data_IF_998057450943
#
_entry.id   IF_998057450943
#
_cell.length_a   1.000
_cell.length_b   1.000
_cell.length_c   1.000
_cell.angle_alpha   90.00
_cell.angle_beta   90.00
_cell.angle_gamma   90.00
#
_symmetry.space_group_name_H-M   'P 1'
#
loop_
_entity.id
_entity.type
_entity.pdbx_description
1 polymer ?
#
# COMPACT_ATOMS: atom_id res chain seq x y z
N UNK A 1 -11.44 16.97 -23.42
CA UNK A 1 -10.82 16.98 -22.27
C UNK A 1 -10.06 15.13 -22.69
N UNK A 2 -8.73 15.10 -22.62
CA UNK A 2 -8.25 13.37 -22.10
C UNK A 2 -8.04 13.44 -20.46
N UNK A 3 -8.23 12.22 -20.41
CA UNK A 3 -7.65 11.96 -19.00
C UNK A 3 -6.42 12.22 -18.22
N UNK A 4 -5.42 12.24 -19.70
CA UNK A 4 -4.06 11.92 -19.50
C UNK A 4 -3.59 13.02 -19.16
N UNK A 5 -3.69 14.37 -18.76
CA UNK A 5 -3.32 15.60 -18.45
C UNK A 5 -3.28 15.58 -16.76
N UNK A 6 -5.02 15.20 -16.43
CA UNK A 6 -5.15 15.61 -15.13
C UNK A 6 -4.68 14.83 -14.64
N UNK A 7 -4.59 13.05 -14.46
CA UNK A 7 -4.14 12.08 -14.07
C UNK A 7 -1.91 12.28 -13.59
N UNK A 8 -1.59 12.89 -14.83
CA UNK A 8 0.24 13.17 -14.75
C UNK A 8 0.02 14.71 -14.04
N UNK A 9 -0.91 15.87 -13.76
CA UNK A 9 -0.94 17.16 -13.47
C UNK A 9 -1.40 16.31 -11.46
N UNK A 10 -2.29 15.52 -11.32
CA UNK A 10 -2.64 14.83 -9.82
C UNK A 10 -1.54 14.54 -9.22
N UNK A 11 -0.22 13.37 -9.79
CA UNK A 11 0.56 12.53 -9.61
C UNK A 11 1.73 13.30 -9.33
N UNK A 12 1.59 14.55 -10.50
CA UNK A 12 2.74 15.76 -10.14
C UNK A 12 2.67 16.37 -8.88
N UNK A 13 1.79 17.03 -8.14
CA UNK A 13 1.29 17.35 -7.43
C UNK A 13 1.45 16.71 -5.93
N UNK A 14 0.87 15.23 -6.38
CA UNK A 14 1.50 14.65 -5.51
C UNK A 14 2.62 14.47 -4.62
N UNK A 15 3.55 14.81 -6.07
CA UNK A 15 4.91 14.39 -5.89
C UNK A 15 5.76 14.88 -5.49
N UNK A 16 5.09 16.82 -5.50
CA UNK A 16 5.62 17.82 -4.65
C UNK A 16 5.19 18.03 -3.53
N UNK A 17 3.97 17.31 -2.62
CA UNK A 17 3.92 17.11 -1.49
C UNK A 17 2.45 18.21 -1.57
N UNK A 18 1.82 18.55 -2.80
CA UNK A 18 0.80 19.50 -2.88
C UNK A 18 -1.04 18.51 -2.50
N UNK A 19 -1.02 17.91 -1.73
CA UNK A 19 -1.77 17.20 -1.54
C UNK A 19 -3.29 17.72 -2.12
N UNK A 20 -3.81 18.45 -1.29
CA UNK A 20 -5.21 19.14 -1.99
C UNK A 20 -5.45 19.45 -3.55
N UNK A 21 -4.36 19.90 -3.89
CA UNK A 21 -3.93 20.19 -5.50
C UNK A 21 -4.44 18.67 -6.29
N UNK A 22 -3.54 17.55 -5.63
CA UNK A 22 -3.41 16.44 -6.48
C UNK A 22 -5.15 15.61 -5.83
N UNK A 23 -6.08 16.21 -4.98
CA UNK A 23 -7.23 15.84 -4.32
C UNK A 23 -8.05 16.40 -5.27
N UNK A 24 -8.11 17.98 -5.35
CA UNK A 24 -9.13 18.21 -6.88
C UNK A 24 -8.95 17.94 -8.21
N UNK A 25 -7.17 17.69 -8.67
CA UNK A 25 -7.20 17.33 -9.87
C UNK A 25 -7.47 15.76 -10.44
N UNK A 26 -7.43 15.08 -8.99
CA UNK A 26 -7.83 13.25 -9.01
C UNK A 26 -9.64 13.85 -9.16
N UNK A 27 -10.00 14.94 -8.28
CA UNK A 27 -11.59 14.55 -8.58
C UNK A 27 -11.66 15.24 -9.87
N UNK A 28 -11.30 16.00 -10.33
CA UNK A 28 -11.56 16.12 -12.00
C UNK A 28 -11.10 15.14 -13.29
N UNK A 29 -10.23 14.59 -13.09
CA UNK A 29 -10.09 13.31 -13.50
C UNK A 29 -11.12 12.10 -13.42
N UNK A 30 -11.35 11.96 -12.07
CA UNK A 30 -12.66 10.84 -12.10
C UNK A 30 -14.12 11.09 -12.64
N UNK A 31 -14.18 12.89 -12.27
CA UNK A 31 -15.29 13.41 -13.83
C UNK A 31 -15.54 13.43 -14.90
N UNK A 32 -13.92 12.85 -15.40
CA UNK A 32 -13.71 12.70 -17.48
C UNK A 32 -13.67 11.36 -16.92
N UNK A 33 -13.08 10.24 -16.52
CA UNK A 33 -13.09 8.85 -16.49
C UNK A 33 -12.94 7.93 -14.50
N UNK A 34 -14.08 7.85 -14.57
CA UNK A 34 -14.48 6.92 -13.43
C UNK A 34 -13.65 5.59 -13.73
N UNK A 35 -12.78 4.80 -14.69
CA UNK A 35 -12.97 3.62 -15.02
C UNK A 35 -11.18 3.43 -14.87
N UNK A 36 -10.39 4.38 -14.98
CA UNK A 36 -9.11 4.23 -14.46
C UNK A 36 -8.49 4.24 -13.41
N UNK A 37 -8.39 2.52 -12.74
CA UNK A 37 -7.74 2.57 -11.24
C UNK A 37 -6.51 3.24 -11.02
N UNK A 38 -5.98 3.96 -11.55
CA UNK A 38 -4.72 4.92 -11.53
C UNK A 38 -5.36 5.70 -10.34
N UNK A 39 -6.16 6.40 -10.66
CA UNK A 39 -7.04 7.73 -9.87
C UNK A 39 -7.47 7.02 -8.55
N UNK A 40 -7.67 6.29 -8.36
CA UNK A 40 -8.25 5.21 -6.97
C UNK A 40 -6.92 4.85 -6.48
N UNK A 41 -5.64 4.87 -7.40
CA UNK A 41 -4.46 4.60 -6.33
C UNK A 41 -4.26 5.97 -5.83
N UNK A 42 -3.95 6.59 -6.69
CA UNK A 42 -3.66 7.70 -6.17
C UNK A 42 -4.51 9.16 -5.04
N UNK A 43 -5.28 8.71 -5.10
CA UNK A 43 -6.50 9.24 -3.86
C UNK A 43 -5.97 8.15 -2.51
N UNK A 44 -6.02 7.32 -2.69
CA UNK A 44 -5.44 6.23 -1.50
C UNK A 44 -4.32 6.47 -0.90
N UNK A 45 -3.08 7.25 -1.66
CA UNK A 45 -1.91 7.75 -1.26
C UNK A 45 -2.02 8.91 -0.75
N UNK A 46 -2.85 9.81 -1.50
CA UNK A 46 -3.52 11.33 -0.83
C UNK A 46 -3.85 10.82 0.97
N UNK A 47 -4.51 10.03 0.63
CA UNK A 47 -5.25 10.04 1.86
C UNK A 47 -4.71 9.07 3.09
N UNK A 48 -3.47 8.25 2.75
CA UNK A 48 -2.41 7.73 3.53
C UNK A 48 -1.46 9.61 4.01
N UNK A 49 -1.05 9.78 3.22
CA UNK A 49 -0.50 11.10 3.65
C UNK A 49 -1.37 12.25 4.71
N UNK A 50 -2.60 12.08 4.57
CA UNK A 50 -3.68 12.49 5.77
C UNK A 50 -3.58 12.50 6.77
N UNK A 51 -3.18 11.05 7.05
CA UNK A 51 -3.44 10.45 8.04
C UNK A 51 -5.30 10.25 8.02
N UNK A 52 -6.20 9.61 6.89
CA UNK A 52 -7.28 10.00 6.35
C UNK A 52 -6.94 8.23 6.21
N UNK A 53 -6.75 7.00 6.89
CA UNK A 53 -6.98 5.89 6.66
C UNK A 53 -8.03 4.99 5.99
N UNK A 54 -9.23 5.33 6.85
CA UNK A 54 -10.47 4.67 6.12
C UNK A 54 -10.73 5.12 4.84
N UNK A 55 -10.37 6.51 4.34
CA UNK A 55 -10.42 6.57 3.14
C UNK A 55 -9.72 6.44 2.11
N UNK A 56 -8.08 6.24 2.85
CA UNK A 56 -7.77 5.53 1.87
C UNK A 56 -7.30 4.08 1.62
N UNK A 57 -8.26 2.91 2.48
CA UNK A 57 -8.68 1.87 2.28
C UNK A 57 -9.43 1.59 1.10
N UNK A 58 -10.59 2.88 1.31
CA UNK A 58 -11.94 2.55 0.51
C UNK A 58 -11.23 2.52 -0.99
N UNK A 59 -10.67 3.73 -1.17
CA UNK A 59 -10.00 4.06 -2.60
C UNK A 59 -9.02 2.90 -2.92
N UNK A 60 -8.34 2.78 -2.41
CA UNK A 60 -7.24 1.54 -2.34
C UNK A 60 -7.84 0.07 -2.81
N UNK A 61 -8.94 -0.41 -2.23
CA UNK A 61 -10.09 -1.24 -2.47
C UNK A 61 -10.55 -1.19 -3.63
N UNK A 62 -10.62 0.07 -4.14
CA UNK A 62 -11.80 0.12 -5.51
C UNK A 62 -10.64 -0.06 -6.63
N UNK A 63 -9.27 0.47 -6.45
CA UNK A 63 -8.26 0.55 -7.29
C UNK A 63 -7.68 -0.98 -7.15
N UNK A 64 -7.71 -2.01 -6.25
CA UNK A 64 -7.32 -3.34 -6.28
C UNK A 64 -8.73 -4.35 -7.29
N UNK A 65 -10.08 -3.86 -6.72
CA UNK A 65 -10.96 -4.69 -7.46
C UNK A 65 -10.94 -4.25 -8.82
N UNK A 66 -10.49 -2.66 -9.55
CA UNK A 66 -10.31 -2.68 -11.17
C UNK A 66 -8.75 -3.20 -11.62
N UNK A 67 -7.96 -3.31 -11.11
CA UNK A 67 -6.75 -3.96 -11.43
C UNK A 67 -5.64 -4.64 -10.11
N UNK A 68 -5.46 -5.84 -10.24
CA UNK A 68 -4.99 -6.49 -8.84
C UNK A 68 -3.46 -6.34 -8.99
N UNK A 69 -2.35 -4.86 -9.30
CA UNK A 69 -1.56 -5.39 -9.69
C UNK A 69 -0.56 -5.29 -7.98
N UNK A 70 0.71 -5.25 -8.27
CA UNK A 70 2.07 -5.62 -7.39
C UNK A 70 1.73 -4.04 -6.24
N UNK A 71 1.92 -2.74 -7.49
CA UNK A 71 1.79 -1.60 -6.03
C UNK A 71 0.59 -1.50 -5.69
N UNK A 72 -0.51 -1.52 -6.17
CA UNK A 72 -1.92 -1.20 -5.97
C UNK A 72 -1.69 -2.39 -4.32
N UNK A 73 -1.34 -3.23 -4.50
CA UNK A 73 -1.55 -4.47 -3.48
C UNK A 73 -0.61 -4.01 -2.11
N UNK A 74 0.64 -3.19 -2.16
CA UNK A 74 1.52 -3.05 -1.62
C UNK A 74 1.18 -1.98 -0.64
N UNK A 75 0.38 -0.83 -1.68
CA UNK A 75 -0.61 0.48 -0.45
C UNK A 75 -1.29 -0.14 -0.02
N UNK A 76 -2.53 -1.00 -0.36
CA UNK A 76 -3.44 -1.27 -0.06
C UNK A 76 -3.27 -2.12 1.46
N UNK A 77 -2.01 -3.00 1.18
CA UNK A 77 -1.70 -3.75 2.90
C UNK A 77 -0.90 -2.86 3.72
N UNK A 78 -0.51 -1.44 3.57
CA UNK A 78 0.05 -0.37 4.18
C UNK A 78 -1.09 0.07 4.48
N UNK A 79 -2.04 0.39 3.90
CA UNK A 79 -3.52 1.22 4.39
C UNK A 79 -4.67 0.73 5.46
N UNK A 80 -4.46 -0.90 5.18
CA UNK A 80 -4.76 -1.77 6.36
C UNK A 80 -4.12 -1.81 7.65
N UNK A 81 -2.83 -1.95 7.40
CA UNK A 81 -1.76 -1.80 8.46
C UNK A 81 -2.01 -0.41 10.04
N UNK A 82 -2.28 0.49 8.98
CA UNK A 82 -2.58 1.95 9.33
C UNK A 82 -3.58 2.60 9.84
N UNK A 83 -5.13 1.54 9.49
CA UNK A 83 -5.68 1.39 9.90
C UNK A 83 -6.50 0.42 10.82
N UNK A 84 -5.09 -0.06 11.56
CA UNK A 84 -5.39 -1.33 12.64
C UNK A 84 -6.30 -2.38 12.12
N UNK A 85 -6.26 -2.79 10.74
CA UNK A 85 -7.09 -3.71 9.95
C UNK A 85 -6.21 -5.08 10.24
N UNK A 86 -5.55 -5.71 11.42
CA UNK A 86 -4.35 -6.38 11.17
C UNK A 86 -4.61 -7.54 11.02
N UNK A 87 -5.53 -8.59 11.07
CA UNK A 87 -6.13 -9.71 10.58
C UNK A 87 -6.46 -9.58 9.10
N UNK A 88 -7.06 -8.58 8.65
CA UNK A 88 -7.27 -8.45 7.38
C UNK A 88 -6.03 -8.37 6.72
N UNK A 89 -5.24 -7.38 7.02
CA UNK A 89 -3.83 -7.19 6.34
C UNK A 89 -3.34 -8.58 6.27
N UNK A 90 -3.09 -9.50 6.65
CA UNK A 90 -2.35 -11.04 7.35
C UNK A 90 -3.22 -11.61 5.62
N UNK A 91 -4.38 -12.10 5.89
CA UNK A 91 -5.20 -12.46 4.68
C UNK A 91 -5.76 -12.12 3.36
N UNK A 92 -5.28 -10.63 3.15
CA UNK A 92 -4.66 -10.19 2.30
C UNK A 92 -3.75 -10.56 1.35
N UNK A 93 -2.62 -10.43 2.26
CA UNK A 93 -1.38 -10.76 1.78
C UNK A 93 -1.18 -11.90 1.45
N UNK A 94 -1.95 -12.72 2.38
CA UNK A 94 -1.72 -14.40 1.42
C UNK A 94 -2.42 -14.56 0.16
N UNK A 95 -3.07 -13.48 0.23
CA UNK A 95 -3.88 -13.94 -1.20
C UNK A 95 -3.49 -12.90 -2.79
N UNK A 96 -2.39 -11.94 -2.14
CA UNK A 96 -1.81 -11.37 -2.95
C UNK A 96 -0.39 -12.16 -3.37
N UNK A 97 0.17 -12.85 -2.56
CA UNK A 97 1.54 -13.44 -3.03
C UNK A 97 1.19 -14.67 -4.11
N UNK A 98 -0.63 -14.81 -4.60
CA UNK A 98 -0.58 -15.64 -5.84
C UNK A 98 -0.73 -15.17 -7.13
N UNK A 99 -0.84 -13.59 -6.89
CA UNK A 99 -0.45 -13.06 -8.37
C UNK A 99 1.07 -12.86 -8.97
N UNK A 100 1.50 -12.43 -9.51
CA UNK A 100 2.67 -12.61 -10.48
C UNK A 100 3.22 -11.01 -9.83
N UNK A 101 3.92 -11.21 -8.76
CA UNK A 101 4.36 -9.75 -8.20
C UNK A 101 5.92 -10.08 -7.90
N UNK A 102 6.01 -8.68 -7.87
CA UNK A 102 8.07 -8.88 -7.96
C UNK A 102 8.84 -8.94 -6.41
N UNK A 103 9.83 -9.52 -5.88
CA UNK A 103 10.71 -9.73 -4.87
C UNK A 103 10.57 -8.59 -4.26
N UNK A 104 10.53 -7.09 -5.02
CA UNK A 104 10.57 -6.16 -4.46
C UNK A 104 9.28 -5.85 -3.71
N UNK A 105 8.14 -5.87 -4.25
CA UNK A 105 6.93 -6.16 -3.28
C UNK A 105 6.26 -6.95 -2.58
N UNK A 106 6.98 -8.25 -3.06
CA UNK A 106 6.63 -9.76 -1.64
C UNK A 106 7.83 -9.11 -0.74
N UNK A 107 8.90 -8.48 -0.51
CA UNK A 107 9.40 -8.17 0.50
C UNK A 107 8.44 -7.07 1.58
N UNK A 108 7.99 -5.95 0.84
CA UNK A 108 7.14 -4.85 1.48
C UNK A 108 5.73 -5.71 2.12
N UNK A 109 5.00 -6.43 1.26
CA UNK A 109 4.04 -6.97 1.94
C UNK A 109 4.22 -8.19 2.78
N UNK A 110 5.53 -9.12 2.79
CA UNK A 110 6.53 -9.29 4.03
C UNK A 110 6.37 -8.47 5.25
N UNK A 111 7.03 -7.08 5.04
CA UNK A 111 7.38 -6.09 5.98
C UNK A 111 5.75 -6.11 6.82
N UNK A 112 4.86 -5.80 5.77
CA UNK A 112 3.63 -4.94 6.72
C UNK A 112 3.12 -6.36 7.59
N UNK A 113 3.00 -7.36 6.85
CA UNK A 113 2.61 -8.48 7.57
C UNK A 113 3.36 -9.04 8.59
N UNK A 114 4.41 -8.65 8.71
CA UNK A 114 5.01 -8.79 10.19
C UNK A 114 4.59 -7.90 11.55
N UNK A 115 4.51 -6.55 10.82
CA UNK A 115 3.66 -5.43 11.68
C UNK A 115 2.37 -6.23 12.19
N UNK A 116 1.48 -7.04 11.06
CA UNK A 116 0.46 -7.05 11.59
C UNK A 116 0.20 -8.29 12.25
N UNK A 117 1.70 -9.01 12.32
CA UNK A 117 1.21 -10.29 13.13
C UNK A 117 1.58 -9.93 14.65
N UNK A 118 2.76 -8.74 14.82
CA UNK A 118 3.11 -9.10 15.72
C UNK A 118 1.78 -7.86 16.82
N UNK A 119 1.36 -7.09 15.90
CA UNK A 119 -0.05 -6.43 16.63
C UNK A 119 -0.61 -7.78 17.20
N UNK A 120 -0.80 -8.77 16.76
CA UNK A 120 -1.85 -9.38 16.77
C UNK A 120 -1.55 -10.94 18.16
N UNK A 121 0.27 -10.61 18.26
CA UNK A 121 0.29 -11.25 19.59
C UNK A 121 1.14 -12.77 19.10
N UNK A 122 1.10 -12.64 17.49
CA UNK A 122 1.98 -14.08 16.50
C UNK A 122 2.94 -13.49 16.43
N UNK A 123 4.04 -13.74 17.37
CA UNK A 123 5.44 -13.14 17.52
C UNK A 123 6.12 -14.18 16.66
N UNK A 124 5.91 -15.55 16.53
CA UNK A 124 6.98 -16.52 15.91
C UNK A 124 6.18 -15.94 14.09
N UNK A 125 5.34 -16.11 14.01
CA UNK A 125 4.76 -15.86 12.79
C UNK A 125 5.23 -14.33 12.48
N UNK A 126 5.04 -13.58 13.19
CA UNK A 126 6.03 -12.07 12.96
C UNK A 126 7.41 -12.15 12.37
N UNK A 127 8.15 -12.98 13.14
CA UNK A 127 9.54 -13.14 12.93
C UNK A 127 9.82 -13.96 11.32
N UNK A 128 8.54 -14.74 11.19
CA UNK A 128 9.25 -15.29 10.00
C UNK A 128 8.73 -14.78 8.56
N UNK A 129 7.69 -13.47 9.17
CA UNK A 129 7.50 -12.86 8.25
C UNK A 129 8.79 -11.91 7.95
N UNK A 130 9.35 -11.41 8.97
CA UNK A 130 10.40 -10.05 8.82
C UNK A 130 11.74 -11.15 8.00
N UNK A 131 11.81 -12.02 8.58
CA UNK A 131 13.04 -12.92 8.10
C UNK A 131 12.54 -12.92 6.19
N UNK A 132 11.89 -13.53 5.39
CA UNK A 132 11.14 -13.28 4.36
C UNK A 132 11.51 -11.70 3.28
N UNK A 133 11.02 -10.74 4.64
CA UNK A 133 11.51 -9.86 3.97
C UNK A 133 12.54 -9.12 3.82
N UNK A 134 13.77 -9.48 5.14
CA UNK A 134 14.92 -8.91 4.75
C UNK A 134 15.89 -10.03 3.71
N UNK A 135 15.68 -11.33 3.76
CA UNK A 135 16.06 -12.05 2.96
C UNK A 135 15.78 -11.93 1.06
N UNK A 136 14.30 -11.21 1.17
CA UNK A 136 14.38 -10.49 -0.43
C UNK A 136 15.07 -9.78 -0.65
N UNK A 137 15.07 -8.82 0.14
CA UNK A 137 15.72 -7.23 0.56
C UNK A 137 16.92 -7.35 1.01
N UNK A 138 18.05 -7.97 1.15
CA UNK A 138 18.92 -7.44 2.12
C UNK A 138 19.59 -6.40 2.47
N UNK A 139 19.43 -5.79 1.74
CA UNK A 139 20.44 -4.13 1.65
C UNK A 139 18.61 -3.16 2.17
N UNK A 140 18.18 -3.64 2.11
CA UNK A 140 16.83 -2.52 3.15
C UNK A 140 16.93 -2.64 4.66
N UNK A 141 17.46 -1.32 5.07
CA UNK A 141 17.76 -1.41 6.74
C UNK A 141 16.47 -1.45 7.36
N UNK A 142 15.37 -1.27 6.79
CA UNK A 142 14.08 -1.13 7.38
C UNK A 142 13.93 -2.69 7.73
N UNK A 143 13.52 -3.17 6.86
CA UNK A 143 14.01 -4.99 7.01
C UNK A 143 14.74 -5.88 7.90
N UNK A 144 15.79 -5.26 7.89
CA UNK A 144 16.67 -5.41 8.88
C UNK A 144 16.48 -5.42 10.73
N UNK A 145 16.07 -3.79 10.85
CA UNK A 145 15.71 -3.19 12.39
C UNK A 145 14.50 -4.12 12.62
N UNK A 146 13.66 -4.21 11.91
CA UNK A 146 12.29 -4.82 12.41
C UNK A 146 12.31 -6.64 12.87
N UNK A 147 13.56 -7.39 12.38
CA UNK A 147 13.69 -8.55 12.55
C UNK A 147 14.34 -8.45 13.57
N UNK A 148 15.33 -7.79 13.90
CA UNK A 148 16.19 -7.60 15.25
C UNK A 148 15.68 -7.52 16.39
N UNK A 149 14.67 -6.33 16.02
CA UNK A 149 13.45 -6.36 17.33
C UNK A 149 12.92 -7.15 17.91
N UNK A 150 12.09 -7.97 16.89
CA UNK A 150 11.01 -9.19 16.74
C UNK A 150 12.10 -9.95 17.37
N UNK A 151 13.74 -10.24 17.19
CA UNK A 151 14.30 -11.40 17.76
C UNK A 151 15.09 -11.20 19.10
N UNK A 152 14.94 -10.01 20.04
CA UNK A 152 15.09 -9.22 21.11
C UNK A 152 13.69 -9.76 21.95
#
# INVERSE_FOLDING_TARGET
MSLDPLLEDAKKSFNEGNIETALGDLDSAEKINSTDFRIYFYYGRCYIRKNEFEKAVEKLEKAYKMNPIGHVSFYLAKAYVLNDQFSKTVEFINSAFKLGISNKIRAGLNYFKAGALLELGKKEKSIKAAEKAAELMPENAEYQRILEYLRK
#
